data_IF_491719052372
#
_entry.id   IF_491719052372
#
_cell.length_a   1.000
_cell.length_b   1.000
_cell.length_c   1.000
_cell.angle_alpha   90.00
_cell.angle_beta   90.00
_cell.angle_gamma   90.00
#
_symmetry.space_group_name_H-M   'P 1'
#
loop_
_entity.id
_entity.type
_entity.pdbx_description
1 polymer ?
#
# COMPACT_ATOMS: atom_id res chain seq x y z
N UNK A 1 4.97 -6.85 -11.26
CA UNK A 1 5.12 -6.24 -10.15
C UNK A 1 4.88 -6.93 -8.64
N UNK A 2 5.22 -6.97 -7.60
CA UNK A 2 4.96 -7.91 -6.49
C UNK A 2 4.93 -6.89 -5.18
N UNK A 3 3.80 -6.59 -4.72
CA UNK A 3 4.55 -5.83 -3.14
C UNK A 3 3.94 -6.54 -2.05
N UNK A 4 4.86 -6.84 -1.37
CA UNK A 4 4.56 -7.34 0.08
C UNK A 4 4.32 -6.60 1.16
N UNK A 5 3.46 -6.60 2.08
CA UNK A 5 3.26 -6.29 3.46
C UNK A 5 3.63 -7.20 4.40
N UNK A 6 5.05 -6.77 5.20
CA UNK A 6 5.50 -7.64 6.44
C UNK A 6 5.75 -7.18 7.64
N UNK A 7 5.49 -7.79 8.76
CA UNK A 7 5.67 -7.47 10.28
C UNK A 7 4.28 -6.82 10.52
N UNK A 8 3.23 -7.48 9.55
CA UNK A 8 2.15 -7.17 10.37
C UNK A 8 1.98 -7.47 11.62
N UNK A 9 0.93 -6.70 12.79
CA UNK A 9 0.76 -6.86 13.92
C UNK A 9 0.21 -8.30 14.12
N UNK A 10 -1.01 -8.52 13.33
CA UNK A 10 -2.03 -9.64 13.91
C UNK A 10 -2.30 -10.09 12.09
N UNK A 11 -2.67 -11.46 12.08
CA UNK A 11 -3.50 -11.51 10.55
C UNK A 11 -4.78 -11.81 10.69
N UNK A 12 -5.26 -10.88 11.58
CA UNK A 12 -7.06 -10.52 11.58
C UNK A 12 -7.25 -9.45 10.07
N UNK A 13 -8.17 -9.92 9.42
CA UNK A 13 -8.64 -9.03 8.38
C UNK A 13 -7.68 -9.50 7.10
N UNK A 14 -7.49 -8.00 6.27
CA UNK A 14 -6.68 -8.58 5.09
C UNK A 14 -5.82 -7.53 4.66
N UNK A 15 -4.88 -7.27 3.94
CA UNK A 15 -4.20 -6.30 3.69
C UNK A 15 -5.03 -5.84 2.12
N UNK A 16 -5.11 -4.18 2.16
CA UNK A 16 -5.66 -3.76 0.21
C UNK A 16 -4.09 -2.86 0.39
N UNK A 17 -3.86 -3.05 -0.96
CA UNK A 17 -2.56 -2.88 -1.50
C UNK A 17 -3.24 -1.81 -2.56
N UNK A 18 -3.01 -0.59 -2.97
CA UNK A 18 -3.75 0.66 -3.96
C UNK A 18 -2.36 0.62 -4.47
N UNK A 19 -2.33 0.73 -6.14
CA UNK A 19 -0.85 1.50 -7.05
C UNK A 19 -1.82 2.83 -7.97
N UNK A 20 -1.14 3.71 -7.61
CA UNK A 20 -1.32 5.17 -7.88
C UNK A 20 -0.19 5.45 -9.41
N UNK A 21 -0.45 6.36 -9.45
CA UNK A 21 0.44 7.47 -10.48
C UNK A 21 0.28 8.86 -9.43
N UNK A 22 1.06 9.92 -10.31
CA UNK A 22 1.18 11.21 -10.14
C UNK A 22 -0.28 11.88 -9.79
N UNK A 23 -0.67 11.61 -10.91
CA UNK A 23 -2.41 12.09 -11.08
C UNK A 23 -3.17 11.73 -10.46
N UNK A 24 -3.40 10.83 -10.17
CA UNK A 24 -4.30 9.64 -9.26
C UNK A 24 -3.93 9.28 -7.69
N UNK A 25 -2.60 9.84 -7.18
CA UNK A 25 -2.68 9.70 -5.92
C UNK A 25 -3.30 10.12 -5.11
N UNK A 26 -3.65 8.77 -4.00
CA UNK A 26 -4.44 9.55 -2.65
C UNK A 26 -6.02 9.84 -3.43
N UNK A 27 -6.54 9.77 -4.69
CA UNK A 27 -7.88 9.58 -5.13
C UNK A 27 -7.72 8.67 -5.32
N UNK A 28 -8.07 7.68 -6.65
CA UNK A 28 -8.77 6.90 -7.30
C UNK A 28 -7.75 6.06 -7.63
N UNK A 29 -7.08 5.00 -6.99
CA UNK A 29 -6.10 3.81 -7.55
C UNK A 29 -6.18 3.35 -8.79
N UNK A 30 -4.98 3.06 -10.10
CA UNK A 30 -5.03 2.48 -11.14
C UNK A 30 -5.50 1.37 -11.06
N UNK A 31 -5.33 0.56 -9.73
CA UNK A 31 -5.35 -1.20 -9.60
C UNK A 31 -5.05 -0.92 -8.11
N UNK A 32 -6.50 -1.80 -7.70
CA UNK A 32 -6.20 -2.14 -6.15
C UNK A 32 -6.73 -3.86 -6.15
N UNK A 33 -6.12 -4.56 -5.04
CA UNK A 33 -6.07 -5.97 -4.66
C UNK A 33 -6.24 -5.53 -3.26
N UNK A 34 -6.80 -6.94 -3.03
CA UNK A 34 -6.47 -7.16 -1.25
C UNK A 34 -6.16 -8.93 -0.92
N UNK A 35 -5.35 -9.36 0.07
CA UNK A 35 -4.99 -10.47 0.42
C UNK A 35 -4.94 -10.68 1.56
N UNK A 36 -5.40 -11.65 2.46
CA UNK A 36 -5.22 -11.75 3.79
C UNK A 36 -3.92 -11.73 4.02
N UNK A 37 -3.91 -12.20 5.55
CA UNK A 37 -2.37 -11.67 6.04
C UNK A 37 -1.78 -13.12 7.19
N UNK A 38 -1.29 -13.67 6.39
CA UNK A 38 -0.82 -15.30 7.21
C UNK A 38 0.65 -15.15 7.57
N UNK A 39 1.03 -14.95 8.84
CA UNK A 39 2.03 -15.12 9.59
C UNK A 39 2.84 -14.06 9.21
N UNK A 40 2.14 -13.00 9.71
CA UNK A 40 2.69 -11.31 9.39
C UNK A 40 2.75 -10.57 8.57
N UNK A 41 2.31 -11.55 7.08
CA UNK A 41 2.88 -10.80 5.48
C UNK A 41 1.67 -11.20 4.89
N UNK A 42 1.54 -10.11 3.83
CA UNK A 42 0.75 -10.38 2.88
C UNK A 42 1.04 -9.81 1.58
N UNK A 43 0.88 -10.65 0.35
CA UNK A 43 1.54 -9.98 -0.84
C UNK A 43 0.26 -10.49 -2.09
N UNK A 44 0.38 -9.04 -2.94
CA UNK A 44 0.05 -9.01 -4.46
C UNK A 44 0.87 -9.27 -5.75
N UNK A 45 0.35 -9.38 -6.80
CA UNK A 45 0.96 -9.47 -8.00
C UNK A 45 0.34 -8.02 -8.70
N UNK A 46 0.60 -7.60 -9.23
CA UNK A 46 -0.09 -6.54 -10.09
C UNK A 46 0.61 -6.76 -11.63
N UNK A 47 -0.18 -7.02 -12.47
CA UNK A 47 0.45 -7.70 -13.81
C UNK A 47 -0.04 -6.54 -14.85
N UNK A 48 0.44 -6.67 -16.23
CA UNK A 48 0.84 -6.17 -17.26
C UNK A 48 0.73 -4.34 -17.00
N UNK A 49 1.65 -3.67 -16.00
CA UNK A 49 1.32 -2.40 -15.76
C UNK A 49 2.44 -2.17 -16.48
N UNK A 50 2.07 -0.96 -17.34
CA UNK A 50 3.06 -0.51 -18.36
C UNK A 50 4.58 0.26 -17.47
N UNK A 51 5.56 0.67 -18.14
CA UNK A 51 6.66 0.98 -16.97
C UNK A 51 6.30 2.70 -17.31
N UNK A 52 7.03 3.16 -16.00
CA UNK A 52 6.31 4.48 -15.30
C UNK A 52 6.90 4.67 -14.26
N UNK A 53 6.73 5.52 -13.06
CA UNK A 53 6.60 6.20 -12.04
C UNK A 53 5.39 5.68 -11.19
N UNK A 54 5.38 4.79 -9.96
CA UNK A 54 4.15 4.85 -9.05
C UNK A 54 4.60 5.17 -8.23
N UNK A 55 3.61 4.75 -7.18
CA UNK A 55 3.52 4.57 -5.99
C UNK A 55 2.50 3.97 -5.39
N UNK A 56 2.71 2.37 -4.13
CA UNK A 56 1.84 1.74 -3.92
C UNK A 56 1.79 2.24 -2.16
N UNK A 57 0.70 2.01 -1.88
CA UNK A 57 -0.22 2.48 -0.59
C UNK A 57 -0.53 1.25 -0.42
N UNK A 58 -0.58 0.97 1.13
CA UNK A 58 -0.89 -0.43 1.69
C UNK A 58 -1.48 0.16 2.83
N UNK A 59 -2.48 -0.76 3.33
CA UNK A 59 -3.75 -0.56 4.46
C UNK A 59 -4.00 -1.87 4.88
N UNK A 60 -4.00 -1.64 6.62
CA UNK A 60 -4.70 -2.96 7.20
C UNK A 60 -5.93 -2.71 7.24
N UNK A 61 -6.62 -3.50 6.57
CA UNK A 61 -8.38 -3.40 6.76
C UNK A 61 -8.78 -4.99 8.08
N UNK A 62 -8.49 -4.30 9.13
CA UNK A 62 -8.47 -4.96 10.25
C UNK A 62 -10.10 -5.41 10.14
N UNK A 63 -11.02 -4.70 10.89
CA UNK A 63 -12.25 -4.78 10.36
C UNK A 63 -13.01 -4.96 9.43
N UNK A 64 -12.34 -5.07 8.45
CA UNK A 64 -13.04 -5.72 6.67
C UNK A 64 -14.28 -4.61 6.64
N UNK A 65 -14.07 -3.50 6.69
CA UNK A 65 -14.55 -2.42 5.94
C UNK A 65 -14.19 -2.17 5.14
N UNK A 66 -13.26 -1.76 4.53
CA UNK A 66 -12.64 -2.05 3.21
C UNK A 66 -12.62 -0.26 2.90
N UNK A 67 -12.90 0.45 4.37
CA UNK A 67 -12.32 1.95 3.95
C UNK A 67 -11.25 1.98 5.47
N UNK A 68 -10.61 3.34 5.44
CA UNK A 68 -9.98 3.77 6.60
C UNK A 68 -10.81 4.68 7.38
N UNK A 69 -10.33 4.52 8.47
CA UNK A 69 -11.22 5.30 9.67
C UNK A 69 -9.82 6.30 10.62
N UNK A 70 -10.53 7.64 10.65
CA UNK A 70 -9.38 8.35 11.28
C UNK A 70 -10.28 8.27 12.68
N UNK A 71 -9.01 9.30 13.33
CA UNK A 71 -9.74 9.76 14.58
C UNK A 71 -9.22 11.34 14.64
N UNK A 72 -10.16 12.18 15.12
CA UNK A 72 -10.33 13.39 15.33
C UNK A 72 -9.35 14.62 14.99
N UNK A 73 -7.79 13.90 15.30
CA UNK A 73 -6.49 14.37 14.45
C UNK A 73 -6.15 13.89 13.27
N UNK A 74 -6.84 13.41 12.40
CA UNK A 74 -6.76 12.71 11.50
C UNK A 74 -5.56 11.77 11.14
N UNK A 75 -5.36 11.17 12.12
CA UNK A 75 -4.75 10.08 12.08
C UNK A 75 -5.49 8.57 11.83
N UNK A 76 -4.87 8.05 11.16
CA UNK A 76 -5.60 6.48 10.29
C UNK A 76 -6.05 5.47 11.70
N UNK A 77 -6.85 5.14 12.26
CA UNK A 77 -7.06 4.06 13.17
C UNK A 77 -6.85 2.74 12.92
N UNK A 78 -6.73 2.47 11.86
CA UNK A 78 -5.37 1.36 11.38
C UNK A 78 -4.33 1.46 10.58
N UNK A 79 -3.07 0.47 10.97
CA UNK A 79 -2.04 0.55 10.56
C UNK A 79 -2.10 0.67 8.76
N UNK A 80 -0.94 1.79 8.33
CA UNK A 80 -0.89 1.84 6.89
C UNK A 80 0.80 2.05 6.40
N UNK A 81 0.82 1.99 5.27
CA UNK A 81 2.28 2.32 4.38
C UNK A 81 2.32 2.60 3.38
N UNK A 82 3.37 3.02 2.73
CA UNK A 82 3.75 3.15 1.53
C UNK A 82 5.20 2.74 0.98
N UNK A 83 5.04 2.61 -0.42
CA UNK A 83 6.26 2.26 -1.28
C UNK A 83 7.49 3.34 -0.38
N UNK A 84 8.62 2.67 -0.51
CA UNK A 84 9.80 3.14 0.10
C UNK A 84 9.90 3.18 1.65
N UNK A 85 9.30 3.27 2.27
CA UNK A 85 8.80 3.13 3.58
C UNK A 85 9.41 4.44 4.34
N UNK A 86 8.76 5.80 3.73
CA UNK A 86 9.13 6.96 4.48
C UNK A 86 7.58 7.21 4.68
N UNK A 87 7.76 7.13 6.33
CA UNK A 87 6.64 7.28 7.12
C UNK A 87 6.97 8.48 7.81
N UNK A 88 7.43 9.49 7.12
CA UNK A 88 7.48 11.42 7.52
C UNK A 88 5.78 11.67 8.29
N UNK A 89 6.60 12.50 8.87
CA UNK A 89 5.08 13.53 9.80
C UNK A 89 4.11 14.03 9.09
N UNK A 90 2.66 12.91 8.51
CA UNK A 90 1.72 12.99 7.83
C UNK A 90 1.16 11.96 6.81
N UNK A 91 0.29 12.56 5.64
CA UNK A 91 0.12 11.66 5.04
C UNK A 91 1.47 11.29 3.85
N UNK A 92 1.13 10.15 3.42
CA UNK A 92 1.98 10.13 2.18
C UNK A 92 1.89 10.82 1.46
N UNK A 93 3.66 11.80 0.77
CA UNK A 93 3.43 12.07 -0.10
C UNK A 93 3.69 11.30 -1.58
N UNK A 94 3.57 11.43 -2.68
CA UNK A 94 3.90 10.80 -3.92
C UNK A 94 5.19 10.64 -4.15
N UNK A 95 5.52 12.18 -3.95
CA UNK A 95 7.52 12.18 -4.21
C UNK A 95 8.14 11.07 -3.50
N UNK A 96 7.81 11.00 -2.10
CA UNK A 96 8.54 9.98 -0.91
C UNK A 96 7.96 8.47 -1.50
N UNK A 97 7.03 8.33 -2.27
CA UNK A 97 6.71 6.61 -2.37
C UNK A 97 7.13 6.83 -3.39
N UNK A 98 7.19 7.20 -4.63
CA UNK A 98 7.32 6.82 -5.51
C UNK A 98 8.49 5.63 -6.09
N UNK A 99 8.39 5.28 -7.12
CA UNK A 99 9.35 4.05 -7.53
C UNK A 99 9.24 4.24 -9.11
N UNK A 100 9.99 3.39 -9.64
CA UNK A 100 10.09 3.74 -10.86
C UNK A 100 9.80 1.99 -11.51
N UNK A 101 9.02 1.39 -11.98
CA UNK A 101 8.73 0.36 -12.48
C UNK A 101 9.41 0.20 -14.15
N UNK A 102 10.68 -0.67 -14.17
CA UNK A 102 11.26 -0.37 -15.44
C UNK A 102 10.87 -2.10 -16.40
N UNK A 103 10.73 -2.81 -15.03
CA UNK A 103 10.64 -4.20 -15.51
C UNK A 103 9.52 -4.65 -14.88
N UNK A 104 9.24 -6.02 -15.59
CA UNK A 104 8.03 -6.92 -14.94
C UNK A 104 8.10 -7.38 -13.57
N UNK A 105 9.31 -7.84 -13.40
CA UNK A 105 9.49 -8.55 -12.00
C UNK A 105 9.77 -7.68 -10.61
N UNK A 106 9.68 -6.56 -10.61
CA UNK A 106 9.73 -5.38 -9.61
C UNK A 106 9.06 -6.00 -8.36
N UNK A 107 9.99 -6.12 -7.36
CA UNK A 107 9.41 -6.65 -5.57
C UNK A 107 9.64 -5.55 -4.70
N UNK A 108 8.98 -5.31 -4.02
CA UNK A 108 8.37 -4.30 -3.58
C UNK A 108 8.27 -4.70 -1.92
N UNK A 109 8.81 -4.08 -0.85
CA UNK A 109 8.39 -4.45 0.64
C UNK A 109 7.92 -3.66 1.15
N UNK A 110 6.71 -3.31 1.99
CA UNK A 110 6.27 -2.13 2.40
C UNK A 110 6.23 -2.87 3.78
N UNK A 111 6.38 -1.95 5.17
CA UNK A 111 6.19 -2.08 6.33
C UNK A 111 5.37 -1.20 7.17
N UNK A 112 4.24 -1.53 7.99
CA UNK A 112 3.28 -0.62 9.07
C UNK A 112 3.97 -0.41 9.73
#
# INVERSE_FOLDING_TARGET
>A
MTVSVVNATTDNGKVSFALFDEVTFMKTPLEAKSEKIIDGKSTVTFKNIAQGEYSAICFHDKNNKGKIYFNENGMPLEDYGSSNNNMDFGPPSFLDSKFRLAEEDLTLEVKF
#
